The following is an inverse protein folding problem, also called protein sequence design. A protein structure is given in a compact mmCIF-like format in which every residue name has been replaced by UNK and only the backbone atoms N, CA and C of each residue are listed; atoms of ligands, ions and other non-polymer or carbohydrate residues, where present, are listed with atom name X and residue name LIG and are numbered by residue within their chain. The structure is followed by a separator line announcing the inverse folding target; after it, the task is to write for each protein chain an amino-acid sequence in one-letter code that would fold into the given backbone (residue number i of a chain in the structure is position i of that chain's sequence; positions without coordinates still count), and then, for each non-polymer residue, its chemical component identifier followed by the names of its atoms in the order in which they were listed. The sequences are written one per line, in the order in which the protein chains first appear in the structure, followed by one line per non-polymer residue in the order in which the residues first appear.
data_IF_787241918269
#
_entry.id   IF_787241918269
#
_cell.length_a   1.000
_cell.length_b   1.000
_cell.length_c   1.000
_cell.angle_alpha   90.00
_cell.angle_beta   90.00
_cell.angle_gamma   90.00
#
_symmetry.space_group_name_H-M   'P 1'
#
loop_
_entity.id
_entity.type
_entity.pdbx_description
1 polymer ?
#
# COMPACT_ATOMS: atom_id res chain seq x y z
N UNK A 1 8.79 -1.26 -6.17
CA UNK A 1 8.15 -2.70 -5.91
C UNK A 1 6.64 -2.47 -5.90
N UNK A 2 5.92 -3.23 -6.76
CA UNK A 2 4.44 -2.81 -6.43
C UNK A 2 3.70 -3.25 -5.72
N UNK A 3 2.27 -2.94 -5.63
CA UNK A 3 1.24 -2.97 -4.98
C UNK A 3 0.95 -4.83 -5.03
N UNK A 4 0.66 -5.12 -6.32
CA UNK A 4 0.98 -6.04 -7.02
C UNK A 4 1.78 -6.83 -6.20
N UNK A 5 2.81 -7.03 -6.98
CA UNK A 5 3.96 -8.30 -5.83
C UNK A 5 3.48 -8.03 -4.36
N UNK A 6 3.34 -7.14 -3.44
CA UNK A 6 2.85 -7.84 -2.07
C UNK A 6 1.75 -8.09 -1.91
N UNK A 7 0.75 -8.37 -3.01
CA UNK A 7 -0.42 -9.16 -2.83
C UNK A 7 0.01 -10.24 -2.87
N UNK A 8 0.44 -10.31 -4.20
CA UNK A 8 1.21 -11.93 -4.47
C UNK A 8 1.88 -12.77 -3.51
N UNK A 9 2.47 -12.19 -2.74
CA UNK A 9 3.48 -12.34 -1.40
C UNK A 9 2.41 -12.74 -0.80
N UNK A 10 1.26 -12.24 -0.53
CA UNK A 10 0.48 -12.45 0.42
C UNK A 10 -0.30 -13.85 0.20
N UNK A 11 -0.56 -14.10 -0.77
CA UNK A 11 -1.20 -15.18 -1.51
C UNK A 11 -2.82 -14.95 -1.84
N UNK A 12 -2.66 -13.37 -2.03
CA UNK A 12 -4.16 -13.12 -2.33
C UNK A 12 -4.28 -12.64 -4.03
N UNK A 13 -5.77 -12.89 -3.95
CA UNK A 13 -6.60 -12.03 -5.15
C UNK A 13 -6.45 -10.70 -5.15
N UNK A 14 -6.82 -10.16 -6.28
CA UNK A 14 -7.72 -9.07 -6.83
C UNK A 14 -9.11 -8.56 -5.54
N UNK A 15 -9.84 -9.93 -6.11
CA UNK A 15 -11.15 -10.19 -5.17
C UNK A 15 -10.87 -9.71 -3.96
N UNK A 16 -10.16 -10.79 -3.30
CA UNK A 16 -10.19 -10.58 -1.65
C UNK A 16 -9.96 -9.88 -1.47
N UNK A 17 -8.42 -9.25 -1.94
CA UNK A 17 -8.42 -7.67 -1.19
C UNK A 17 -9.39 -6.53 -1.55
N UNK A 18 -10.11 -6.71 -2.71
CA UNK A 18 -11.28 -5.81 -2.55
C UNK A 18 -12.38 -5.93 -1.64
N UNK A 19 -12.68 -7.41 -1.37
CA UNK A 19 -13.65 -7.49 0.08
C UNK A 19 -13.10 -6.74 1.29
N UNK A 20 -11.74 -7.31 1.70
CA UNK A 20 -10.84 -6.58 3.07
C UNK A 20 -11.43 -5.18 3.14
N UNK A 21 -10.99 -4.63 1.71
CA UNK A 21 -10.93 -3.39 1.66
C UNK A 21 -12.55 -2.19 1.99
N UNK A 22 -13.11 -3.02 1.53
CA UNK A 22 -14.42 -2.92 1.45
C UNK A 22 -15.08 -2.19 0.29
N UNK A 23 -14.68 -2.44 -1.21
CA UNK A 23 -14.61 -1.91 -2.21
C UNK A 23 -14.56 -2.53 -3.47
N UNK A 24 -14.64 -2.34 -4.98
CA UNK A 24 -14.92 -3.35 -6.13
C UNK A 24 -13.35 -3.87 -6.52
N UNK A 25 -13.24 -5.08 -7.02
CA UNK A 25 -11.93 -5.64 -7.37
C UNK A 25 -11.65 -4.82 -8.84
N UNK A 26 -12.30 -3.59 -9.53
CA UNK A 26 -11.50 -2.71 -10.27
C UNK A 26 -10.86 -1.71 -9.76
N UNK A 27 -10.91 -1.33 -8.60
CA UNK A 27 -10.63 -0.24 -7.98
C UNK A 27 -9.61 -1.06 -7.03
N UNK A 28 -9.42 -2.23 -7.03
CA UNK A 28 -8.06 -2.40 -6.37
C UNK A 28 -6.59 -2.57 -7.89
N UNK A 29 -7.53 -3.40 -8.96
CA UNK A 29 -6.39 -2.83 -10.36
C UNK A 29 -6.06 -2.08 -10.64
N UNK A 30 -7.06 -0.41 -10.41
CA UNK A 30 -6.44 0.33 -10.51
C UNK A 30 -5.63 1.12 -10.15
N UNK A 31 -5.75 0.93 -8.71
CA UNK A 31 -4.55 1.05 -7.27
C UNK A 31 -3.37 0.57 -7.59
N UNK A 32 -3.34 -0.97 -8.31
CA UNK A 32 -2.26 -1.50 -8.28
C UNK A 32 -1.06 -1.01 -9.70
N UNK A 33 -2.37 -0.17 -10.45
CA UNK A 33 -1.20 0.15 -11.80
C UNK A 33 -1.17 1.60 -11.35
N UNK A 34 -1.39 2.10 -10.88
CA UNK A 34 -0.62 3.59 -10.21
C UNK A 34 0.70 3.95 -9.78
N UNK A 35 1.23 4.78 -10.19
CA UNK A 35 3.02 4.98 -9.62
C UNK A 35 2.51 5.55 -7.89
N UNK A 36 2.95 4.68 -7.23
CA UNK A 36 2.95 4.49 -5.78
C UNK A 36 2.73 6.28 -4.75
N UNK A 37 3.78 7.05 -5.94
CA UNK A 37 3.38 8.27 -5.62
C UNK A 37 2.39 9.01 -5.84
N UNK A 38 1.04 8.71 -6.68
CA UNK A 38 -0.16 8.58 -7.36
C UNK A 38 -0.71 8.28 -6.16
N UNK A 39 -0.66 7.50 -5.26
CA UNK A 39 -1.74 7.05 -4.37
C UNK A 39 -1.44 7.59 -2.77
N UNK A 40 -2.83 7.73 -2.85
CA UNK A 40 -2.98 8.50 -1.27
C UNK A 40 -2.41 7.84 -0.30
N UNK A 41 -1.92 8.09 0.84
CA UNK A 41 -1.51 7.77 1.87
C UNK A 41 -2.71 6.85 2.44
N UNK A 42 -4.13 7.18 2.68
CA UNK A 42 -5.09 6.67 3.05
C UNK A 42 -5.49 5.22 2.17
N UNK A 43 -5.05 5.61 1.11
CA UNK A 43 -5.37 3.97 0.34
C UNK A 43 -3.88 2.98 0.87
N UNK A 44 -2.77 3.37 0.34
CA UNK A 44 -1.81 2.57 1.14
C UNK A 44 -2.19 1.91 2.36
N UNK A 45 -2.68 2.97 3.10
CA UNK A 45 -2.76 2.22 4.31
C UNK A 45 -4.24 0.79 4.60
N UNK A 46 -5.16 1.31 4.06
CA UNK A 46 -6.48 0.48 3.82
C UNK A 46 -5.54 -0.86 2.92
N UNK A 47 -4.99 -0.49 2.00
CA UNK A 47 -4.70 -1.79 0.71
C UNK A 47 -3.50 -2.25 1.63
N UNK A 48 -2.35 -2.05 2.60
CA UNK A 48 -1.35 -2.60 2.95
C UNK A 48 -2.34 -3.39 4.37
N UNK A 49 -3.27 -2.99 5.13
CA UNK A 49 -3.98 -3.92 6.55
C UNK A 49 -4.95 -4.42 5.69
N UNK A 50 -5.68 -4.63 4.27
CA UNK A 50 -5.98 -5.95 3.90
C UNK A 50 -5.09 -7.20 4.00
N UNK A 51 -4.03 -7.15 3.36
CA UNK A 51 -2.21 -7.43 3.42
C UNK A 51 -1.95 -8.27 4.86
N UNK A 52 -2.74 -7.58 5.69
CA UNK A 52 -2.43 -7.95 7.13
C UNK A 52 -0.57 -7.13 7.44
N UNK A 53 -0.52 -5.66 6.58
CA UNK A 53 1.27 -5.21 6.55
C UNK A 53 0.65 -3.93 7.12
N UNK A 54 1.66 -3.11 7.47
CA UNK A 54 2.22 -1.94 8.08
C UNK A 54 2.46 -0.72 7.33
N UNK A 55 2.49 0.63 7.20
CA UNK A 55 2.95 1.42 6.60
C UNK A 55 3.79 2.36 7.32
N UNK A 56 5.21 2.37 6.20
CA UNK A 56 6.55 2.88 7.48
C UNK A 56 6.90 3.77 6.10
N UNK A 57 6.80 4.85 6.41
CA UNK A 57 7.16 6.42 6.09
C UNK A 57 8.74 6.77 6.50
N UNK A 58 9.41 6.80 5.86
CA UNK A 58 11.23 7.70 5.72
C UNK A 58 11.12 9.00 5.54
N UNK A 59 11.35 9.66 6.01
CA UNK A 59 12.12 10.95 5.19
C UNK A 59 13.27 11.15 5.61
N UNK A 60 13.88 11.39 3.97
CA UNK A 60 15.96 11.58 4.15
C UNK A 60 16.23 13.14 3.63
N UNK A 61 16.58 13.71 5.57
CA UNK A 61 17.01 15.16 5.14
C UNK A 61 18.47 15.11 4.07
N UNK A 62 18.33 16.39 3.64
CA UNK A 62 19.76 16.98 2.95
C UNK A 62 20.94 17.06 3.46
N UNK A 63 20.89 16.50 4.89
CA UNK A 63 22.21 15.96 5.73
C UNK A 63 22.34 14.66 5.53
N UNK A 64 21.27 13.62 4.96
CA UNK A 64 21.36 12.26 4.98
C UNK A 64 20.52 11.44 6.22
N UNK A 65 19.97 12.28 6.74
CA UNK A 65 19.44 11.53 8.00
C UNK A 65 18.35 10.95 7.79
N UNK A 66 17.93 9.82 8.00
CA UNK A 66 16.43 8.98 8.01
C UNK A 66 15.64 9.67 9.04
N UNK A 67 14.25 10.00 8.88
CA UNK A 67 13.14 10.44 9.77
C UNK A 67 12.16 9.72 9.76
N UNK A 68 11.55 8.41 10.74
CA UNK A 68 10.67 8.05 10.66
C UNK A 68 9.15 8.93 10.56
N UNK A 69 8.40 8.90 9.94
CA UNK A 69 7.48 9.76 10.06
C UNK A 69 6.15 9.10 10.42
N UNK A 70 5.85 7.86 10.68
CA UNK A 70 4.56 6.96 11.15
C UNK A 70 5.39 5.95 12.76
N UNK A 71 4.28 6.25 13.16
CA UNK A 71 4.29 5.31 14.52
C UNK A 71 3.81 3.93 13.84
N UNK A 72 4.89 2.78 14.38
CA UNK A 72 4.51 1.58 14.62
C UNK A 72 2.70 1.24 14.49
#
# INVERSE_FOLDING_TARGET
MRLAELREKAGLTQAEVAVRMGTAQPNVSRLERLPVQEISQRQLRRYLAALEAGLVLLATTSAGDEVLLTSP
#
